data_IF_687279498875
#
_entry.id   IF_687279498875
#
_cell.length_a   1.000
_cell.length_b   1.000
_cell.length_c   1.000
_cell.angle_alpha   90.00
_cell.angle_beta   90.00
_cell.angle_gamma   90.00
#
_symmetry.space_group_name_H-M   'P 1'
#
loop_
_entity.id
_entity.type
_entity.pdbx_description
1 polymer ?
#
# COMPACT_ATOMS: atom_id res chain seq x y z
N UNK A 1 -12.11 -9.78 -3.18
CA UNK A 1 -12.21 -9.80 -1.31
C UNK A 1 -12.05 -8.73 -1.07
N UNK A 2 -12.74 -7.23 -1.83
CA UNK A 2 -13.23 -6.27 -1.40
C UNK A 2 -13.92 -6.71 0.10
N UNK A 3 -14.39 -7.31 0.02
CA UNK A 3 -15.66 -7.67 1.50
C UNK A 3 -15.30 -8.75 2.35
N UNK A 4 -13.73 -8.84 2.23
CA UNK A 4 -13.20 -9.42 3.73
C UNK A 4 -12.86 -8.82 4.87
N UNK A 5 -13.26 -9.64 6.01
CA UNK A 5 -12.73 -8.97 7.25
C UNK A 5 -11.59 -8.05 7.49
N UNK A 6 -10.64 -7.51 7.43
CA UNK A 6 -9.57 -8.23 7.50
C UNK A 6 -9.07 -6.90 8.80
N UNK A 7 -10.17 -6.74 9.55
CA UNK A 7 -9.95 -5.73 10.62
C UNK A 7 -8.91 -5.95 11.76
N UNK A 8 -8.93 -6.97 12.24
CA UNK A 8 -8.41 -7.39 13.14
C UNK A 8 -6.61 -7.75 12.66
N UNK A 9 -6.47 -7.68 11.21
CA UNK A 9 -5.02 -7.63 10.71
C UNK A 9 -3.55 -6.90 10.63
N UNK A 10 -3.19 -7.00 12.15
CA UNK A 10 -1.46 -6.02 12.17
C UNK A 10 -0.65 -6.49 11.34
N UNK A 11 -0.35 -7.36 10.29
CA UNK A 11 0.75 -7.62 9.39
C UNK A 11 0.07 -7.77 7.95
N UNK A 12 0.67 -7.28 7.18
CA UNK A 12 0.46 -7.50 5.80
C UNK A 12 1.39 -7.36 4.90
N UNK A 13 2.45 -7.08 5.48
CA UNK A 13 3.91 -7.07 4.70
C UNK A 13 3.69 -8.52 3.78
N UNK A 14 4.35 -8.17 2.26
CA UNK A 14 4.40 -8.94 1.32
C UNK A 14 3.04 -10.26 0.72
N UNK A 15 1.76 -9.31 1.26
CA UNK A 15 0.68 -10.22 0.80
C UNK A 15 0.58 -10.53 -0.40
N UNK A 16 0.72 -9.00 -0.75
CA UNK A 16 0.57 -9.16 -3.17
C UNK A 16 2.33 -9.35 -3.40
N UNK A 17 2.70 -9.68 -2.79
CA UNK A 17 4.21 -9.10 -3.72
C UNK A 17 4.65 -10.33 -4.75
N UNK A 18 4.63 -9.84 -5.81
CA UNK A 18 5.22 -10.34 -7.05
C UNK A 18 3.44 -10.42 -7.64
N UNK A 19 2.61 -10.08 -7.30
CA UNK A 19 0.98 -10.47 -8.23
C UNK A 19 1.00 -9.76 -8.76
N UNK A 20 1.57 -9.84 -10.20
CA UNK A 20 1.55 -8.65 -11.28
C UNK A 20 0.64 -8.38 -11.98
N UNK A 21 -0.43 -9.71 -11.90
CA UNK A 21 -1.34 -9.79 -12.18
C UNK A 21 -2.96 -8.89 -11.79
N UNK A 22 -2.51 -8.67 -10.53
CA UNK A 22 -3.08 -8.51 -9.59
C UNK A 22 -3.69 -6.81 -9.33
N UNK A 23 -5.30 -6.68 -10.12
CA UNK A 23 -5.78 -5.11 -9.82
C UNK A 23 -6.85 -5.30 -9.54
N UNK A 24 -7.70 -5.67 -8.20
CA UNK A 24 -8.44 -5.95 -7.69
C UNK A 24 -8.75 -4.49 -6.61
N UNK A 25 -10.30 -4.11 -6.11
CA UNK A 25 -10.33 -3.01 -5.46
C UNK A 25 -10.04 -3.48 -3.94
N UNK A 26 -9.33 -2.60 -3.15
CA UNK A 26 -9.25 -2.99 -1.55
C UNK A 26 -9.35 -1.92 -0.96
N UNK A 27 -10.74 -1.08 -1.55
CA UNK A 27 -10.81 0.13 -0.60
C UNK A 27 -11.71 0.01 0.53
N UNK A 28 -12.20 -0.70 0.60
CA UNK A 28 -12.91 -1.35 1.58
C UNK A 28 -12.56 -2.00 2.82
N UNK A 29 -11.12 -2.64 2.43
CA UNK A 29 -9.92 -2.84 3.59
C UNK A 29 -10.61 -2.09 4.84
N UNK A 30 -10.30 -2.62 5.84
CA UNK A 30 -10.38 -2.06 7.33
C UNK A 30 -8.89 -2.15 7.76
N UNK A 31 -7.89 -0.95 7.66
CA UNK A 31 -6.27 -1.54 7.83
C UNK A 31 -5.79 -0.95 9.06
N UNK A 32 -6.83 -0.35 10.00
CA UNK A 32 -5.76 1.10 10.87
C UNK A 32 -5.48 0.00 11.75
N UNK A 33 -5.62 -1.90 12.22
CA UNK A 33 -4.73 -2.36 13.39
C UNK A 33 -3.65 -2.46 12.42
N UNK A 34 -3.56 -2.26 11.22
CA UNK A 34 -2.36 -2.71 10.34
C UNK A 34 -0.79 -2.16 11.19
N UNK A 35 0.14 -2.71 11.44
CA UNK A 35 1.24 -2.00 12.28
C UNK A 35 2.48 -2.14 10.81
N UNK A 36 2.75 -3.38 9.70
CA UNK A 36 3.57 -3.03 8.81
C UNK A 36 3.01 -3.67 7.44
N UNK A 37 3.30 -3.07 6.80
CA UNK A 37 3.15 -2.89 5.31
C UNK A 37 3.86 -2.97 3.80
N UNK A 38 5.12 -3.35 4.61
CA UNK A 38 6.46 -3.88 3.72
C UNK A 38 6.53 -4.75 2.54
N UNK A 39 7.20 -4.49 1.59
CA UNK A 39 6.87 -5.43 0.09
C UNK A 39 5.56 -5.58 -0.18
N UNK A 40 4.32 -5.00 0.02
CA UNK A 40 2.73 -5.45 0.23
C UNK A 40 2.29 -5.37 -1.20
N UNK A 41 2.86 -4.47 -2.04
CA UNK A 41 2.70 -4.38 -3.27
C UNK A 41 3.50 -4.84 -4.11
N UNK A 42 5.21 -5.06 -3.77
CA UNK A 42 5.87 -4.59 -4.97
C UNK A 42 6.10 -5.74 -5.52
N UNK A 43 6.21 -5.24 -7.14
CA UNK A 43 6.08 -6.18 -8.53
C UNK A 43 4.43 -6.38 -8.72
N UNK A 44 3.62 -5.42 -8.60
CA UNK A 44 2.50 -5.63 -8.68
C UNK A 44 2.22 -4.90 -9.59
N UNK A 45 2.96 -4.96 -10.89
CA UNK A 45 2.41 -4.00 -12.05
C UNK A 45 1.31 -3.68 -12.53
N UNK A 46 0.53 -4.25 -12.71
CA UNK A 46 -0.70 -3.81 -12.88
C UNK A 46 -1.66 -3.30 -12.05
N UNK A 47 -1.30 -3.31 -10.32
CA UNK A 47 -2.21 -3.12 -9.37
C UNK A 47 -2.38 -0.97 -9.80
N UNK A 48 -3.80 -1.15 -9.42
CA UNK A 48 -4.04 0.53 -9.53
C UNK A 48 -5.57 0.84 -9.16
N UNK A 49 -5.36 0.67 -7.92
CA UNK A 49 -6.70 0.80 -7.14
C UNK A 49 -6.26 1.81 -6.11
N UNK A 50 -7.81 2.59 -6.31
CA UNK A 50 -7.83 3.72 -5.01
C UNK A 50 -7.36 2.94 -3.49
N UNK A 51 -6.73 3.60 -2.61
CA UNK A 51 -6.34 3.47 -1.10
C UNK A 51 -6.18 4.40 -0.91
N UNK A 52 -7.14 5.77 -0.84
CA UNK A 52 -7.13 6.77 0.06
C UNK A 52 -7.54 6.94 0.89
N UNK A 53 -8.63 6.01 0.95
CA UNK A 53 -9.42 5.97 2.13
C UNK A 53 -9.17 4.96 3.63
N UNK A 54 -7.97 4.80 3.36
CA UNK A 54 -7.27 3.48 4.04
C UNK A 54 -6.80 4.55 5.39
N UNK A 55 -6.76 4.15 6.79
CA UNK A 55 -6.57 4.94 7.83
C UNK A 55 -4.98 4.00 8.13
N UNK A 56 -4.17 4.43 7.38
CA UNK A 56 -2.91 3.72 8.10
C UNK A 56 -1.82 4.56 9.40
N UNK A 57 -2.81 4.78 9.96
CA UNK A 57 -2.29 5.60 11.16
C UNK A 57 -0.79 5.17 11.91
N UNK A 58 -1.86 3.70 12.30
CA UNK A 58 -0.91 2.89 13.21
C UNK A 58 0.59 2.55 12.66
N UNK A 59 0.63 2.53 11.44
CA UNK A 59 1.72 1.48 10.52
C UNK A 59 3.18 2.21 10.78
N UNK A 60 3.59 1.37 10.70
CA UNK A 60 5.50 1.82 11.22
C UNK A 60 5.96 1.21 10.42
N UNK A 61 5.76 0.60 8.95
CA UNK A 61 6.95 -0.06 7.89
C UNK A 61 6.47 0.26 6.86
N UNK A 62 6.52 1.22 6.05
CA UNK A 62 6.30 1.15 4.35
C UNK A 62 7.41 0.87 3.42
N UNK A 63 8.22 -0.16 4.21
CA UNK A 63 9.28 -0.19 2.83
C UNK A 63 9.18 -1.25 1.97
N UNK A 64 9.69 -0.53 0.79
CA UNK A 64 9.56 -0.86 -0.84
C UNK A 64 7.61 -1.23 -1.29
N UNK A 65 7.17 -0.74 -0.33
CA UNK A 65 5.49 -0.92 -0.40
C UNK A 65 4.98 -1.12 -1.93
N UNK A 66 5.24 -0.13 -2.54
CA UNK A 66 5.05 0.21 -3.81
C UNK A 66 6.17 0.40 -5.26
N UNK A 67 7.16 -0.32 -4.66
CA UNK A 67 8.37 -0.76 -5.68
C UNK A 67 7.86 -1.70 -7.01
N UNK A 68 8.34 -1.08 -7.63
CA UNK A 68 7.92 -1.94 -9.44
C UNK A 68 6.91 -2.08 -9.76
N UNK A 69 5.49 -0.79 -9.04
CA UNK A 69 4.42 -1.08 -9.28
C UNK A 69 4.26 -0.41 -10.44
N UNK A 70 4.63 -0.72 -12.08
CA UNK A 70 4.54 0.41 -12.92
C UNK A 70 3.42 1.33 -13.25
N UNK A 71 2.16 1.12 -12.58
CA UNK A 71 0.75 1.12 -13.41
C UNK A 71 0.35 2.17 -12.27
N UNK A 72 0.61 1.91 -10.96
CA UNK A 72 0.16 2.33 -9.46
C UNK A 72 0.48 3.95 -9.69
N UNK A 73 -0.67 4.75 -9.73
CA UNK A 73 -0.90 6.78 -9.61
C UNK A 73 -1.94 6.94 -9.05
N UNK A 74 -2.11 6.21 -7.59
CA UNK A 74 -3.64 6.53 -7.05
C UNK A 74 -3.10 7.83 -5.84
N UNK A 75 -3.87 8.33 -5.59
CA UNK A 75 -3.47 9.68 -4.33
C UNK A 75 -3.37 8.93 -3.02
N UNK A 76 -2.06 9.53 -2.33
CA UNK A 76 -2.44 8.71 -0.88
C UNK A 76 -2.17 10.22 0.22
N UNK A 77 -2.94 11.21 -0.23
CA UNK A 77 -2.32 12.62 0.19
C UNK A 77 -3.12 12.94 1.91
N UNK A 78 -3.96 11.66 2.19
CA UNK A 78 -5.19 12.00 3.13
C UNK A 78 -4.20 10.70 4.25
N UNK A 79 -3.14 10.32 3.63
CA UNK A 79 -2.73 9.19 4.52
C UNK A 79 -1.64 9.69 5.78
N UNK A 80 -1.89 9.40 7.04
CA UNK A 80 -1.07 10.17 7.93
C UNK A 80 -0.21 8.89 8.24
N UNK A 81 1.12 9.46 7.92
CA UNK A 81 2.61 8.20 7.99
C UNK A 81 3.00 8.80 8.81
N UNK A 82 2.80 9.81 10.11
CA UNK A 82 3.49 10.39 10.90
C UNK A 82 4.01 9.20 11.91
N UNK A 83 3.60 7.90 11.94
CA UNK A 83 4.10 6.91 12.76
C UNK A 83 5.71 6.34 12.12
N UNK A 84 5.33 6.01 10.72
CA UNK A 84 6.22 5.07 9.90
C UNK A 84 7.56 5.68 10.25
N UNK A 85 8.10 4.21 10.63
CA UNK A 85 10.03 4.79 11.10
C UNK A 85 10.39 4.39 9.46
N UNK A 86 10.07 3.26 8.65
CA UNK A 86 10.89 3.30 7.64
C UNK A 86 9.96 3.47 6.03
N UNK A 87 10.52 4.03 5.27
CA UNK A 87 9.78 4.01 3.93
C UNK A 87 10.74 4.33 2.66
N UNK A 88 11.53 3.42 3.06
CA UNK A 88 12.83 3.19 2.15
C UNK A 88 12.15 2.55 0.93
N UNK A 89 12.45 3.10 -0.52
CA UNK A 89 12.50 2.35 -1.53
C UNK A 89 11.13 2.26 -1.53
N UNK A 90 9.86 3.10 -0.87
CA UNK A 90 8.87 3.13 -1.04
C UNK A 90 7.97 2.73 -2.98
N UNK A 91 8.85 3.92 -3.56
CA UNK A 91 8.59 4.04 -5.03
C UNK A 91 9.26 3.50 -5.49
N UNK A 92 10.30 2.93 -5.25
CA UNK A 92 11.36 2.73 -6.25
C UNK A 92 11.14 1.71 -7.33
N UNK A 93 11.41 2.38 -8.38
CA UNK A 93 10.93 2.01 -9.84
C UNK A 93 9.82 1.84 -10.56
N UNK A 94 8.71 2.68 -9.76
CA UNK A 94 7.84 3.04 -9.90
C UNK A 94 7.70 3.89 -11.22
N UNK A 95 7.54 4.01 -12.15
CA UNK A 95 7.36 4.33 -13.61
C UNK A 95 5.86 5.92 -13.90
N UNK A 96 4.68 5.34 -12.66
CA UNK A 96 3.82 6.23 -13.27
C UNK A 96 3.39 7.11 -11.89
N UNK A 97 4.14 6.78 -10.69
CA UNK A 97 3.74 7.39 -9.86
C UNK A 97 3.70 8.89 -9.82
N UNK A 98 2.89 9.91 -9.77
CA UNK A 98 3.02 11.15 -10.14
C UNK A 98 2.22 11.91 -8.73
N UNK A 99 2.00 11.63 -7.47
CA UNK A 99 0.61 12.17 -6.80
C UNK A 99 1.88 13.31 -5.43
N UNK A 100 0.81 13.87 -5.04
CA UNK A 100 1.83 14.67 -3.62
C UNK A 100 1.76 14.07 -2.45
N UNK A 101 2.40 13.38 -1.89
CA UNK A 101 2.52 12.80 -0.58
C UNK A 101 3.15 13.84 0.20
N UNK A 102 2.57 15.07 0.99
CA UNK A 102 3.00 15.63 2.18
C UNK A 102 2.66 14.76 3.24
#
# INVERSE_FOLDING_TARGET
INNWNVSRCSYMSYMFDGCCSFNQPLDKWDVRNVKTMGYMFTNCSKFNQPLNEWDVKKCENMELMFAECHNFNQPLNTWDVSNVETMEGMFFDNRSFNQNIS
#
